data_IF_958851513895
#
_entry.id   IF_958851513895
#
_cell.length_a   1.000
_cell.length_b   1.000
_cell.length_c   1.000
_cell.angle_alpha   90.00
_cell.angle_beta   90.00
_cell.angle_gamma   90.00
#
_symmetry.space_group_name_H-M   'P 1'
#
loop_
_entity.id
_entity.type
_entity.pdbx_description
1 polymer ?
#
# COMPACT_ATOMS: atom_id res chain seq x y z
N UNK A 1 14.16 -4.12 -17.85
CA UNK A 1 15.36 -4.59 -17.79
C UNK A 1 15.59 -5.82 -17.31
N UNK A 2 15.57 -7.04 -18.40
CA UNK A 2 15.98 -8.49 -17.71
C UNK A 2 17.55 -8.62 -17.02
N UNK A 3 18.23 -7.83 -17.30
CA UNK A 3 19.31 -8.41 -16.85
C UNK A 3 19.44 -8.33 -15.33
N UNK A 4 18.36 -7.07 -14.82
CA UNK A 4 18.59 -6.27 -13.53
C UNK A 4 17.27 -7.03 -12.72
N UNK A 5 16.13 -7.47 -13.39
CA UNK A 5 15.17 -8.14 -13.18
C UNK A 5 14.04 -7.14 -12.67
N UNK A 6 14.33 -5.65 -13.65
CA UNK A 6 13.34 -4.20 -12.68
C UNK A 6 12.67 -3.71 -13.40
N UNK A 7 11.57 -3.37 -13.39
CA UNK A 7 10.94 -2.35 -14.15
C UNK A 7 10.96 -1.04 -14.01
N UNK A 8 11.70 -0.05 -15.05
CA UNK A 8 12.01 1.40 -14.26
C UNK A 8 10.95 1.92 -15.46
N UNK A 9 10.84 3.09 -14.70
CA UNK A 9 10.17 4.16 -15.56
C UNK A 9 11.22 4.61 -16.87
N UNK A 10 10.42 5.00 -17.97
CA UNK A 10 11.55 5.89 -19.02
C UNK A 10 11.64 7.13 -18.46
N UNK A 11 12.58 7.97 -18.61
CA UNK A 11 13.21 9.01 -18.88
C UNK A 11 12.28 10.02 -19.24
N UNK A 12 11.73 10.07 -20.83
CA UNK A 12 10.89 10.54 -20.90
C UNK A 12 9.51 10.55 -20.54
N UNK A 13 8.90 9.50 -19.70
CA UNK A 13 7.84 9.94 -19.11
C UNK A 13 7.98 10.52 -17.47
N UNK A 14 8.98 10.53 -17.01
CA UNK A 14 9.37 10.57 -15.90
C UNK A 14 9.69 12.09 -15.87
N UNK A 15 10.45 12.72 -16.74
CA UNK A 15 10.37 13.98 -17.03
C UNK A 15 9.37 14.81 -17.17
N UNK A 16 8.31 13.99 -17.93
CA UNK A 16 6.89 14.85 -18.31
C UNK A 16 6.26 14.59 -16.94
N UNK A 17 6.15 13.51 -16.44
CA UNK A 17 5.39 13.67 -14.90
C UNK A 17 6.10 14.77 -13.90
N UNK A 18 7.39 14.87 -13.88
CA UNK A 18 8.12 15.66 -12.89
C UNK A 18 8.02 17.35 -13.53
N UNK A 19 7.66 17.80 -14.60
CA UNK A 19 7.53 19.16 -15.32
C UNK A 19 5.71 19.22 -14.98
N UNK A 20 4.85 18.18 -15.20
CA UNK A 20 3.36 18.32 -14.95
C UNK A 20 2.88 18.86 -13.65
N UNK A 21 3.82 17.83 -12.35
CA UNK A 21 3.63 17.97 -10.89
C UNK A 21 4.47 19.20 -10.81
N UNK A 22 5.59 19.84 -11.16
CA UNK A 22 6.21 21.04 -10.57
C UNK A 22 5.39 22.29 -11.18
N UNK A 23 4.73 22.05 -12.36
CA UNK A 23 3.64 22.93 -12.55
C UNK A 23 2.19 23.39 -11.95
N UNK A 24 2.22 21.73 -11.52
CA UNK A 24 0.95 21.47 -10.66
C UNK A 24 1.00 22.94 -8.91
N UNK A 25 2.56 22.20 -8.52
CA UNK A 25 2.76 22.74 -7.12
C UNK A 25 3.08 23.89 -7.40
N UNK A 26 3.66 24.75 -8.28
CA UNK A 26 3.51 26.22 -8.28
C UNK A 26 2.82 26.86 -8.55
N UNK A 27 1.51 26.62 -9.46
CA UNK A 27 0.39 27.29 -9.65
C UNK A 27 -0.78 27.12 -8.08
N UNK A 28 -0.50 26.21 -8.03
CA UNK A 28 -1.26 25.60 -6.32
C UNK A 28 -3.00 25.25 -7.08
N UNK A 29 -3.21 25.48 -8.42
CA UNK A 29 -4.44 25.34 -9.19
C UNK A 29 -4.46 24.46 -10.53
N UNK A 30 -5.70 23.96 -10.51
CA UNK A 30 -5.77 22.76 -11.88
C UNK A 30 -7.13 22.94 -12.51
N UNK A 31 -7.24 22.92 -13.76
CA UNK A 31 -8.17 22.18 -14.52
C UNK A 31 -8.34 20.90 -14.91
N UNK A 32 -9.85 20.57 -15.18
CA UNK A 32 -10.31 19.26 -15.16
C UNK A 32 -8.91 18.20 -16.39
N UNK A 33 -8.86 18.86 -17.61
CA UNK A 33 -7.97 18.42 -18.25
C UNK A 33 -6.28 18.14 -18.08
N UNK A 34 -6.16 19.19 -18.03
CA UNK A 34 -4.67 19.19 -17.21
C UNK A 34 -4.40 17.67 -16.01
N UNK A 35 -5.91 18.07 -15.43
CA UNK A 35 -5.58 16.93 -13.83
C UNK A 35 -5.63 15.69 -14.34
N UNK A 36 -6.34 15.64 -15.21
CA UNK A 36 -6.97 14.07 -15.84
C UNK A 36 -5.65 13.20 -16.29
N UNK A 37 -5.01 13.93 -17.49
CA UNK A 37 -3.50 13.70 -18.07
C UNK A 37 -2.52 13.43 -17.05
N UNK A 38 -2.73 14.11 -15.56
CA UNK A 38 -1.60 13.72 -15.25
C UNK A 38 -1.97 12.61 -14.50
N UNK A 39 -3.07 12.67 -13.43
CA UNK A 39 -3.77 11.13 -13.04
C UNK A 39 -3.64 9.78 -14.04
N UNK A 40 -3.85 10.17 -15.77
CA UNK A 40 -3.35 8.58 -16.45
C UNK A 40 -1.52 8.44 -16.51
N UNK A 41 -0.70 9.55 -16.48
CA UNK A 41 0.59 9.14 -16.68
C UNK A 41 1.15 8.28 -15.33
N UNK A 42 0.55 9.39 -13.76
CA UNK A 42 0.66 8.39 -13.01
C UNK A 42 0.40 7.34 -12.85
N UNK A 43 -1.24 7.04 -12.89
CA UNK A 43 -1.71 5.54 -12.77
C UNK A 43 -0.68 4.23 -13.70
N UNK A 44 -0.23 4.84 -14.65
CA UNK A 44 1.33 3.91 -15.93
C UNK A 44 1.96 3.99 -15.10
N UNK A 45 3.42 5.13 -14.31
CA UNK A 45 3.79 4.65 -13.66
C UNK A 45 4.47 4.43 -12.40
N UNK A 46 2.87 3.92 -11.97
CA UNK A 46 2.44 3.42 -10.84
C UNK A 46 2.93 1.46 -10.75
N UNK A 47 3.00 1.12 -11.82
CA UNK A 47 3.47 -0.25 -12.46
C UNK A 47 5.14 -0.38 -12.08
N UNK A 48 5.76 1.10 -12.24
CA UNK A 48 7.26 1.01 -12.21
C UNK A 48 7.23 1.55 -10.65
N UNK A 49 6.95 2.27 -9.92
CA UNK A 49 6.97 2.90 -8.90
C UNK A 49 6.56 2.09 -8.05
N UNK A 50 7.29 0.90 -6.71
CA UNK A 50 7.00 0.28 -6.24
C UNK A 50 6.24 0.73 -4.86
N UNK A 51 5.31 0.44 -4.49
CA UNK A 51 4.27 0.42 -3.49
C UNK A 51 3.39 1.64 -3.16
N UNK A 52 3.21 2.72 -4.68
CA UNK A 52 2.88 3.79 -5.06
C UNK A 52 1.68 4.04 -5.62
N UNK A 53 0.87 2.82 -5.52
CA UNK A 53 -0.65 2.57 -5.77
C UNK A 53 -1.61 3.54 -4.73
N UNK A 54 -1.24 3.42 -3.22
CA UNK A 54 -1.97 3.73 -2.45
C UNK A 54 -2.03 5.73 -1.88
N UNK A 55 -0.73 6.11 -3.16
CA UNK A 55 -0.79 7.37 -3.09
C UNK A 55 -1.58 8.10 -4.44
N UNK A 56 -2.49 7.27 -5.43
CA UNK A 56 -3.39 7.49 -6.70
C UNK A 56 -5.10 7.63 -6.38
N UNK A 57 -5.33 7.41 -5.36
CA UNK A 57 -6.62 7.17 -5.29
C UNK A 57 -6.97 8.65 -5.27
N UNK A 58 -6.63 9.48 -3.91
CA UNK A 58 -6.79 10.78 -3.48
C UNK A 58 -7.01 11.91 -5.09
N UNK A 59 -6.18 11.26 -6.11
CA UNK A 59 -5.82 11.82 -7.44
C UNK A 59 -7.40 11.89 -7.97
N UNK A 60 -8.07 10.62 -7.78
CA UNK A 60 -9.28 10.32 -8.92
C UNK A 60 -10.52 10.58 -8.04
N UNK A 61 -10.39 10.80 -6.77
CA UNK A 61 -11.39 11.24 -5.93
C UNK A 61 -11.56 12.66 -5.81
N UNK A 62 -10.30 13.57 -6.03
CA UNK A 62 -10.55 14.97 -6.46
C UNK A 62 -10.60 15.27 -7.84
N UNK A 63 -10.50 14.16 -9.21
CA UNK A 63 -10.56 14.48 -10.33
C UNK A 63 -12.20 14.35 -10.43
N UNK A 64 -12.71 13.30 -9.68
CA UNK A 64 -14.10 13.31 -10.09
C UNK A 64 -14.95 15.02 -9.35
N UNK A 65 -14.26 15.67 -8.97
CA UNK A 65 -15.02 16.81 -8.03
C UNK A 65 -15.04 17.90 -9.20
N UNK A 66 -13.80 18.11 -10.16
CA UNK A 66 -13.42 18.98 -11.37
C UNK A 66 -14.51 18.69 -12.58
N UNK A 67 -14.90 19.69 -12.46
CA UNK A 67 -16.03 19.79 -13.95
C UNK A 67 -15.09 20.23 -14.71
N UNK A 68 -16.30 19.72 -16.10
CA UNK A 68 -15.81 20.27 -17.28
C UNK A 68 -15.91 22.14 -17.72
N UNK A 69 -15.50 22.74 -18.40
CA UNK A 69 -15.30 24.19 -19.07
C UNK A 69 -15.08 24.80 -17.70
N UNK A 70 -14.92 24.94 -16.61
CA UNK A 70 -14.97 25.39 -14.82
C UNK A 70 -13.61 25.81 -15.10
N UNK A 71 -13.32 27.19 -14.31
CA UNK A 71 -12.38 27.84 -13.75
C UNK A 71 -11.36 27.21 -12.97
N UNK A 72 -9.69 26.96 -13.16
CA UNK A 72 -8.89 26.10 -12.35
C UNK A 72 -9.09 26.21 -10.61
N UNK A 73 -9.24 24.84 -9.70
CA UNK A 73 -9.50 25.03 -8.77
C UNK A 73 -8.57 24.46 -7.80
N UNK A 74 -8.51 25.38 -6.75
CA UNK A 74 -6.82 25.55 -5.85
C UNK A 74 -6.89 23.26 -5.73
N UNK A 75 -5.67 22.91 -5.49
CA UNK A 75 -5.34 21.52 -5.06
C UNK A 75 -5.66 21.81 -3.31
N UNK A 76 -6.15 20.78 -2.36
CA UNK A 76 -6.29 20.76 -1.79
C UNK A 76 -4.66 19.69 -0.50
N UNK A 77 -4.52 20.77 0.46
CA UNK A 77 -3.19 20.09 1.13
C UNK A 77 -2.99 18.86 1.10
N UNK A 78 -3.44 17.92 1.47
CA UNK A 78 -3.23 16.26 1.17
C UNK A 78 -2.87 15.87 -0.05
N UNK A 79 -3.49 16.33 -1.24
CA UNK A 79 -3.79 15.80 -2.65
C UNK A 79 -1.75 16.61 -2.56
N UNK A 80 -1.91 17.85 -2.16
CA UNK A 80 -0.13 18.71 -2.40
C UNK A 80 0.91 18.00 -1.76
N UNK A 81 0.52 17.09 -0.79
CA UNK A 81 1.49 16.44 0.13
C UNK A 81 1.82 14.83 -1.29
N UNK A 82 0.51 14.41 -1.24
CA UNK A 82 0.78 13.15 -2.29
C UNK A 82 1.53 13.62 -3.69
N UNK A 83 1.28 14.75 -4.11
CA UNK A 83 2.07 15.12 -5.51
C UNK A 83 3.63 15.44 -5.12
N UNK A 84 4.27 16.34 -3.84
CA UNK A 84 5.54 16.48 -3.37
C UNK A 84 6.08 14.49 -2.97
N UNK A 85 5.07 13.76 -2.47
CA UNK A 85 5.72 12.25 -2.76
C UNK A 85 5.90 11.86 -3.97
N UNK A 86 4.94 12.45 -4.88
CA UNK A 86 5.33 11.38 -6.07
C UNK A 86 6.78 12.19 -6.81
N UNK A 87 6.45 13.82 -6.79
CA UNK A 87 7.88 14.08 -7.16
C UNK A 87 9.43 14.12 -6.58
N UNK A 88 9.13 13.41 -5.14
CA UNK A 88 10.54 12.72 -4.50
C UNK A 88 10.78 11.32 -5.06
N UNK A 89 9.90 10.81 -5.46
CA UNK A 89 10.11 9.28 -5.96
C UNK A 89 10.70 9.30 -7.44
N UNK A 90 9.85 10.19 -8.28
CA UNK A 90 10.59 9.81 -9.61
C UNK A 90 12.06 11.28 -9.68
N UNK A 91 12.20 11.73 -8.75
CA UNK A 91 13.70 12.21 -8.66
C UNK A 91 14.91 11.57 -8.12
N UNK A 92 14.77 10.67 -7.47
CA UNK A 92 15.19 9.52 -6.80
C UNK A 92 15.19 8.36 -7.77
N UNK A 93 16.46 7.51 -7.49
CA UNK A 93 16.64 5.92 -8.29
C UNK A 93 15.35 4.97 -7.72
N UNK A 94 14.98 5.42 -7.39
CA UNK A 94 13.75 4.59 -6.60
C UNK A 94 13.04 4.22 -7.54
N UNK A 95 12.65 4.90 -8.82
CA UNK A 95 11.65 4.89 -9.69
C UNK A 95 11.62 3.55 -10.65
N UNK A 96 12.09 2.80 -9.57
CA UNK A 96 12.13 1.23 -10.04
C UNK A 96 11.67 -0.38 -9.29
N UNK A 97 10.56 -0.75 -10.08
CA UNK A 97 9.95 -1.85 -9.27
C UNK A 97 10.82 -2.97 -9.47
N UNK A 98 10.96 -3.86 -8.44
CA UNK A 98 11.73 -4.53 -8.91
C UNK A 98 10.60 -5.90 -8.97
N UNK A 99 11.37 -6.55 -10.41
CA UNK A 99 10.32 -7.92 -10.91
C UNK A 99 10.81 -9.44 -9.87
N UNK A 100 9.33 -9.09 -8.92
CA UNK A 100 9.71 -10.58 -7.85
C UNK A 100 9.53 -11.56 -8.44
N UNK A 101 10.52 -12.54 -9.16
CA UNK A 101 10.52 -13.71 -9.74
C UNK A 101 10.02 -14.82 -8.08
N UNK A 102 8.80 -14.90 -8.09
CA UNK A 102 8.08 -16.20 -7.88
C UNK A 102 9.05 -17.34 -7.30
N UNK A 103 9.80 -17.52 -8.08
CA UNK A 103 10.86 -18.88 -8.08
C UNK A 103 11.66 -18.55 -7.29
N UNK A 104 12.54 -17.55 -7.34
CA UNK A 104 13.80 -17.29 -6.56
C UNK A 104 14.07 -15.95 -6.15
N UNK A 105 12.76 -15.50 -6.00
CA UNK A 105 12.76 -14.60 -4.65
C UNK A 105 12.49 -15.41 -2.99
N UNK A 106 12.77 -14.83 -2.16
CA UNK A 106 12.66 -15.50 -0.55
C UNK A 106 10.77 -15.12 -0.73
N UNK A 107 10.36 -16.23 0.12
CA UNK A 107 8.91 -16.17 0.23
C UNK A 107 9.01 -16.07 2.11
N UNK A 108 7.80 -15.57 2.30
CA UNK A 108 7.73 -15.92 3.98
C UNK A 108 5.95 -15.72 3.93
N UNK A 109 5.30 -16.86 4.73
CA UNK A 109 3.73 -16.99 4.83
C UNK A 109 3.18 -16.41 6.31
N UNK A 110 2.14 -15.58 6.25
CA UNK A 110 2.17 -15.48 7.93
C UNK A 110 0.14 -15.47 7.54
N UNK A 111 -0.19 -16.27 8.50
CA UNK A 111 -2.13 -16.07 8.70
C UNK A 111 -3.08 -15.01 10.06
N UNK A 112 -3.71 -13.82 9.20
CA UNK A 112 -4.08 -12.90 9.93
C UNK A 112 -5.39 -13.14 10.38
N UNK A 113 -6.38 -12.74 11.31
CA UNK A 113 -7.39 -12.44 11.89
C UNK A 113 -8.06 -11.47 12.57
N UNK A 114 -8.99 -10.85 12.91
CA UNK A 114 -9.33 -9.82 13.45
C UNK A 114 -10.99 -10.31 14.10
N UNK A 115 -11.17 -9.65 15.38
CA UNK A 115 -12.58 -9.95 16.06
C UNK A 115 -13.15 -8.83 15.79
N UNK A 116 -14.45 -8.48 15.72
CA UNK A 116 -14.67 -7.63 16.05
C UNK A 116 -15.02 -6.81 17.12
N UNK A 117 -14.88 -7.20 18.10
CA UNK A 117 -15.02 -6.84 19.74
C UNK A 117 -13.99 -7.31 20.74
N UNK A 118 -12.64 -8.33 20.54
CA UNK A 118 -11.57 -8.44 21.58
C UNK A 118 -10.41 -8.36 20.82
N UNK A 119 -10.02 -9.11 19.37
CA UNK A 119 -8.81 -8.60 18.60
C UNK A 119 -8.30 -8.81 17.95
N UNK A 120 -6.82 -8.97 17.43
CA UNK A 120 -6.59 -9.29 16.43
C UNK A 120 -5.47 -10.52 16.37
N UNK A 121 -5.34 -11.62 15.81
CA UNK A 121 -4.10 -12.32 16.13
C UNK A 121 -3.43 -12.47 14.25
N UNK A 122 -2.20 -12.91 14.68
CA UNK A 122 -0.89 -13.21 13.66
C UNK A 122 -0.39 -14.27 14.00
N UNK A 123 -0.21 -15.72 13.14
CA UNK A 123 0.33 -16.63 13.22
C UNK A 123 1.60 -16.33 11.91
N UNK A 124 3.01 -16.32 12.63
CA UNK A 124 4.05 -16.68 11.45
C UNK A 124 4.76 -17.98 12.31
N UNK A 125 4.68 -19.16 11.64
CA UNK A 125 5.52 -20.23 11.82
C UNK A 125 5.39 -20.42 13.00
N UNK A 126 6.46 -20.84 13.87
CA UNK A 126 6.45 -21.12 15.87
C UNK A 126 5.53 -19.80 16.40
N UNK A 127 5.78 -18.51 15.57
CA UNK A 127 5.16 -17.36 16.84
C UNK A 127 4.12 -17.03 16.63
N UNK A 128 3.73 -16.39 17.96
CA UNK A 128 2.21 -16.27 17.68
C UNK A 128 2.50 -14.32 18.36
N UNK A 129 1.97 -13.79 17.53
CA UNK A 129 1.47 -12.21 17.38
C UNK A 129 -0.14 -11.72 18.16
N UNK A 130 -0.56 -11.38 19.05
CA UNK A 130 -2.11 -10.84 19.86
C UNK A 130 -1.77 -9.59 20.04
N UNK A 131 -3.06 -8.81 19.41
CA UNK A 131 -2.87 -7.68 20.30
C UNK A 131 -4.24 -7.72 20.76
N UNK A 132 -4.98 -7.10 22.05
CA UNK A 132 -6.39 -6.48 22.33
C UNK A 132 -6.47 -5.17 21.48
N UNK A 133 -7.86 -5.09 21.59
CA UNK A 133 -8.35 -3.38 20.81
C UNK A 133 -8.44 -2.92 21.83
N UNK A 134 -7.81 -1.65 21.98
CA UNK A 134 -8.08 -0.14 22.62
C UNK A 134 -9.25 0.07 22.04
N UNK A 135 -10.15 1.18 23.51
CA UNK A 135 -11.50 1.71 22.98
C UNK A 135 -11.31 2.21 21.82
N UNK A 136 -10.59 2.88 21.48
CA UNK A 136 -10.50 3.27 19.96
C UNK A 136 -10.47 2.95 18.28
N UNK A 137 -10.05 1.48 18.54
CA UNK A 137 -9.67 0.76 17.93
C UNK A 137 -10.83 0.15 17.65
N UNK A 138 -11.48 -0.53 18.88
CA UNK A 138 -12.90 -0.64 19.01
C UNK A 138 -14.15 -0.04 18.06
N UNK A 139 -14.10 1.34 17.71
CA UNK A 139 -14.67 2.23 16.64
C UNK A 139 -14.68 1.83 14.96
N UNK A 140 -13.60 0.74 14.93
CA UNK A 140 -12.56 0.87 13.69
C UNK A 140 -13.69 -0.03 13.23
N UNK A 141 -13.79 0.16 11.59
CA UNK A 141 -14.89 -0.74 11.16
C UNK A 141 -14.12 -1.93 10.52
N UNK A 142 -14.74 -3.29 10.43
CA UNK A 142 -14.03 -4.52 10.26
C UNK A 142 -12.96 -4.18 9.40
N UNK A 143 -13.08 -4.09 8.19
CA UNK A 143 -11.70 -4.11 7.08
C UNK A 143 -10.74 -3.06 7.71
N UNK A 144 -10.71 -2.39 8.46
CA UNK A 144 -10.12 -1.71 9.14
C UNK A 144 -9.30 -1.98 10.33
N UNK A 145 -10.11 -3.42 10.94
CA UNK A 145 -9.48 -3.72 12.23
C UNK A 145 -8.96 -5.61 11.27
N UNK A 146 -9.33 -5.51 10.24
CA UNK A 146 -8.21 -6.84 9.80
C UNK A 146 -7.03 -6.63 9.02
N UNK A 147 -6.76 -4.98 8.69
CA UNK A 147 -5.93 -4.75 7.94
C UNK A 147 -4.72 -3.97 8.62
N UNK A 148 -5.13 -3.87 10.09
CA UNK A 148 -4.21 -3.58 11.31
C UNK A 148 -3.22 -3.84 11.54
N UNK A 149 -3.15 -5.64 12.09
CA UNK A 149 -2.62 -6.71 12.17
C UNK A 149 -1.31 -6.50 11.55
N UNK A 150 -2.28 -6.93 9.94
CA UNK A 150 -0.64 -7.00 8.95
C UNK A 150 -0.06 -5.46 8.80
N UNK A 151 -0.53 -4.55 8.93
CA UNK A 151 0.44 -3.30 9.31
C UNK A 151 1.85 -2.88 10.51
N UNK A 152 1.13 -3.39 11.27
CA UNK A 152 1.57 -3.87 12.78
C UNK A 152 2.96 -5.05 12.58
N UNK A 153 2.32 -6.12 11.86
CA UNK A 153 3.40 -7.40 11.93
C UNK A 153 4.32 -6.67 11.18
N UNK A 154 4.28 -5.92 9.74
CA UNK A 154 5.42 -5.57 9.05
C UNK A 154 5.85 -4.44 9.65
N UNK A 155 5.08 -3.38 10.34
CA UNK A 155 6.12 -2.64 11.12
C UNK A 155 6.84 -3.09 12.38
N UNK A 156 6.29 -4.41 13.25
CA UNK A 156 7.55 -5.06 13.78
C UNK A 156 8.53 -5.61 13.49
N UNK A 157 8.02 -6.73 12.71
CA UNK A 157 8.93 -8.00 12.10
C UNK A 157 9.72 -7.58 10.78
N UNK A 158 9.20 -6.59 9.77
CA UNK A 158 9.81 -6.45 8.79
C UNK A 158 11.34 -6.57 8.69
N UNK A 159 11.91 -5.79 9.56
CA UNK A 159 13.36 -5.19 9.90
C UNK A 159 13.96 -7.32 9.53
N UNK A 160 13.25 -7.97 10.70
CA UNK A 160 14.22 -9.02 11.13
C UNK A 160 13.92 -10.54 9.87
N UNK A 161 12.50 -9.79 8.92
CA UNK A 161 12.11 -10.93 7.85
C UNK A 161 13.31 -10.44 6.91
N UNK A 162 13.80 -8.37 6.64
CA UNK A 162 14.78 -8.53 5.45
C UNK A 162 15.96 -8.67 6.00
N UNK A 163 16.23 -9.43 7.61
CA UNK A 163 17.82 -9.30 7.71
C UNK A 163 17.74 -10.71 6.83
N UNK A 164 16.93 -11.87 7.57
CA UNK A 164 16.71 -13.06 7.03
C UNK A 164 16.94 -13.27 5.74
N UNK A 165 16.57 -12.43 4.94
CA UNK A 165 16.72 -12.78 2.97
C UNK A 165 17.79 -11.96 2.68
N UNK A 166 18.65 -11.84 3.92
CA UNK A 166 20.25 -11.04 3.15
C UNK A 166 20.02 -9.72 2.36
N UNK A 167 18.87 -9.05 2.69
CA UNK A 167 18.56 -7.49 2.24
C UNK A 167 18.37 -8.02 0.95
N UNK A 168 17.41 -9.15 -0.13
CA UNK A 168 17.20 -9.22 -0.70
C UNK A 168 15.81 -8.49 -0.76
N UNK A 169 14.57 -8.80 -1.95
CA UNK A 169 13.36 -8.32 -1.68
C UNK A 169 12.75 -9.69 -2.59
N UNK A 170 11.19 -9.60 -1.17
CA UNK A 170 11.17 -10.71 -1.21
C UNK A 170 9.10 -10.63 -1.05
N UNK A 171 8.65 -11.80 -0.74
CA UNK A 171 7.59 -11.82 -0.82
C UNK A 171 6.59 -12.17 0.51
N UNK A 172 5.87 -11.44 1.18
CA UNK A 172 5.08 -11.89 2.30
C UNK A 172 3.91 -11.64 1.88
N UNK A 173 3.46 -13.07 2.28
CA UNK A 173 2.22 -13.81 1.61
C UNK A 173 1.40 -13.96 3.21
N UNK A 174 0.15 -12.85 2.76
CA UNK A 174 -0.68 -13.43 4.21
C UNK A 174 -2.07 -13.33 4.06
N UNK A 175 -2.09 -14.75 4.37
CA UNK A 175 -3.77 -15.67 4.34
C UNK A 175 -4.60 -14.56 5.35
N UNK A 176 -5.32 -14.67 4.54
CA UNK A 176 -6.62 -13.78 5.45
C UNK A 176 -8.47 -14.52 5.19
N UNK A 177 -9.40 -14.19 5.91
CA UNK A 177 -10.54 -14.75 4.77
C UNK A 177 -11.04 -13.63 4.74
N UNK A 178 -10.63 -12.36 4.73
CA UNK A 178 -11.27 -10.84 4.58
C UNK A 178 -11.23 -10.62 3.03
N UNK A 179 -11.79 -10.93 2.05
CA UNK A 179 -12.04 -10.89 0.59
C UNK A 179 -12.10 -9.32 0.52
N UNK A 180 -12.34 -8.57 1.01
CA UNK A 180 -12.22 -6.94 1.01
C UNK A 180 -10.96 -6.20 1.43
N UNK A 181 -10.32 -7.17 2.32
CA UNK A 181 -8.92 -6.58 2.66
C UNK A 181 -7.63 -7.39 1.56
N UNK A 182 -8.15 -8.52 0.97
CA UNK A 182 -7.49 -8.97 0.05
C UNK A 182 -7.18 -8.33 -1.51
N UNK A 183 -8.33 -7.53 -1.62
CA UNK A 183 -8.62 -6.32 -2.84
C UNK A 183 -8.09 -5.11 -2.36
N UNK A 184 -8.29 -4.74 -1.22
CA UNK A 184 -7.78 -3.19 -1.18
C UNK A 184 -6.28 -3.14 -1.36
N UNK A 185 -5.60 -4.43 -0.47
CA UNK A 185 -3.94 -4.84 -0.29
C UNK A 185 -3.32 -4.60 -1.68
N UNK A 186 -3.92 -6.11 -2.33
CA UNK A 186 -3.38 -6.25 -3.64
C UNK A 186 -3.66 -4.78 -4.62
N UNK A 187 -4.56 -4.37 -4.96
CA UNK A 187 -4.78 -3.03 -5.42
C UNK A 187 -4.11 -2.19 -4.91
N UNK A 188 -4.02 -2.05 -3.83
CA UNK A 188 -3.50 -0.82 -3.37
C UNK A 188 -4.07 0.35 -2.77
N UNK A 189 -5.29 0.14 -2.66
CA UNK A 189 -6.69 1.16 -2.82
C UNK A 189 -7.85 0.67 -2.05
N UNK A 190 -8.35 1.35 -1.08
CA UNK A 190 -9.14 1.67 -0.49
C UNK A 190 -10.51 2.58 -0.26
N UNK A 191 -11.85 2.84 -0.20
CA UNK A 191 -12.84 3.76 -0.22
C UNK A 191 -12.55 4.88 1.36
N UNK A 192 -12.04 3.58 2.14
CA UNK A 192 -12.24 4.38 3.85
C UNK A 192 -10.89 4.66 3.92
N UNK A 193 -11.24 6.34 4.27
CA UNK A 193 -10.01 7.06 4.77
C UNK A 193 -9.10 6.07 5.89
N UNK A 194 -9.38 5.93 6.98
CA UNK A 194 -8.89 5.05 7.92
C UNK A 194 -8.11 3.33 6.99
N UNK A 195 -8.62 3.15 6.36
CA UNK A 195 -7.84 1.56 5.27
C UNK A 195 -7.00 2.33 4.74
N UNK A 196 -7.08 3.73 4.13
CA UNK A 196 -6.21 4.24 2.83
C UNK A 196 -5.06 4.47 3.60
N UNK A 197 -4.88 5.12 4.85
CA UNK A 197 -4.12 5.80 6.27
C UNK A 197 -3.04 3.95 6.23
N UNK A 198 -3.48 3.29 6.74
CA UNK A 198 -2.96 1.94 7.03
C UNK A 198 -2.41 1.58 5.59
N UNK A 199 -2.85 1.51 4.22
CA UNK A 199 -2.14 1.30 3.17
C UNK A 199 -1.25 1.81 3.00
N UNK A 200 -1.05 3.64 3.17
CA UNK A 200 0.04 4.17 2.76
C UNK A 200 1.14 4.02 3.69
N UNK A 201 0.95 3.36 4.98
CA UNK A 201 1.74 3.18 6.00
C UNK A 201 2.44 1.60 5.77
N UNK A 202 1.80 0.81 4.97
CA UNK A 202 1.79 0.00 4.22
C UNK A 202 2.96 -0.14 3.20
N UNK A 203 2.51 0.51 2.16
CA UNK A 203 3.36 1.26 1.05
C UNK A 203 4.84 2.06 1.74
N UNK A 204 4.81 1.92 3.13
CA UNK A 204 6.30 3.12 3.35
C UNK A 204 7.05 1.11 4.01
N UNK A 205 6.83 0.86 4.57
CA UNK A 205 7.01 0.08 5.56
C UNK A 205 7.90 -1.34 4.36
N UNK A 206 6.57 -1.61 3.06
CA UNK A 206 7.52 -2.30 2.00
C UNK A 206 8.13 -1.87 1.20
N UNK A 207 8.45 -0.73 1.14
CA UNK A 207 9.76 0.26 0.40
C UNK A 207 10.64 0.00 1.74
N UNK A 208 10.68 0.24 2.98
CA UNK A 208 11.90 0.24 3.61
C UNK A 208 12.62 -0.96 3.94
N UNK A 209 11.70 -2.01 3.91
CA UNK A 209 11.87 -3.65 4.44
C UNK A 209 12.19 -4.50 2.93
N UNK A 210 12.28 -3.75 1.57
CA UNK A 210 12.09 -4.68 0.55
C UNK A 210 11.04 -5.86 0.77
N UNK A 211 9.83 -5.48 1.32
CA UNK A 211 8.83 -6.90 1.41
C UNK A 211 7.56 -6.24 0.23
N UNK A 212 7.48 -7.38 -0.81
CA UNK A 212 6.02 -7.28 -1.37
C UNK A 212 5.11 -7.91 -0.63
N UNK A 213 3.93 -7.26 -0.31
CA UNK A 213 2.52 -7.74 0.70
C UNK A 213 1.78 -8.07 0.27
N UNK A 214 1.70 -9.33 -0.40
CA UNK A 214 0.54 -10.35 -1.39
C UNK A 214 -0.34 -10.66 -0.15
N UNK A 215 -1.78 -10.34 -0.03
CA UNK A 215 -2.94 -11.01 0.42
C UNK A 215 -3.12 -12.02 -0.32
N UNK A 216 -3.53 -13.20 0.15
CA UNK A 216 -4.23 -14.62 -0.75
C UNK A 216 -5.57 -14.33 0.77
N UNK A 217 -6.69 -14.71 -0.11
CA UNK A 217 -7.66 -15.04 0.77
C UNK A 217 -8.09 -16.97 1.32
N UNK A 218 -8.07 -16.86 1.81
CA UNK A 218 -8.03 -18.40 2.86
C UNK A 218 -9.40 -18.72 3.74
N UNK A 219 -10.39 -19.67 3.13
CA UNK A 219 -11.31 -20.15 4.09
C UNK A 219 -11.07 -19.95 5.39
N UNK A 220 -11.94 -19.70 6.34
CA UNK A 220 -11.95 -19.58 7.68
C UNK A 220 -11.85 -20.94 8.32
N UNK A 221 -11.95 -21.93 7.90
CA UNK A 221 -11.48 -23.25 8.23
C UNK A 221 -10.28 -23.73 8.38
N UNK A 222 -9.62 -22.72 7.84
CA UNK A 222 -8.05 -23.16 7.12
C UNK A 222 -7.38 -21.92 7.86
N UNK A 223 -8.17 -21.16 8.30
CA UNK A 223 -6.93 -20.22 9.15
C UNK A 223 -7.39 -20.06 10.98
N UNK A 224 -7.65 -20.93 10.79
CA UNK A 224 -8.25 -21.55 13.02
C UNK A 224 -7.13 -21.22 14.11
N UNK A 225 -6.07 -21.21 13.73
CA UNK A 225 -5.46 -20.52 14.73
C UNK A 225 -5.00 -19.00 14.56
N UNK A 226 -4.82 -17.94 13.78
CA UNK A 226 -5.14 -17.12 13.54
C UNK A 226 -7.01 -16.24 14.34
N UNK A 227 -7.47 -17.57 13.88
CA UNK A 227 -9.09 -17.09 14.77
C UNK A 227 -9.03 -17.30 16.09
N UNK A 228 -8.53 -18.37 16.99
CA UNK A 228 -8.19 -18.45 18.17
C UNK A 228 -7.39 -17.27 18.24
N UNK A 229 -6.18 -17.19 17.88
CA UNK A 229 -5.64 -15.83 18.66
C UNK A 229 -6.49 -14.79 19.00
N UNK A 230 -6.91 -14.21 17.92
CA UNK A 230 -8.36 -13.36 17.54
C UNK A 230 -9.48 -13.00 18.98
N UNK A 231 -9.41 -14.14 19.39
CA UNK A 231 -10.99 -14.44 20.02
C UNK A 231 -10.46 -14.94 21.39
N UNK A 232 -9.42 -15.69 21.89
CA UNK A 232 -9.11 -16.17 23.44
C UNK A 232 -7.67 -15.72 23.82
N UNK A 233 -7.50 -15.55 24.82
CA UNK A 233 -5.75 -15.43 25.84
C UNK A 233 -5.94 -16.83 25.54
N UNK A 234 -4.64 -17.44 24.20
CA UNK A 234 -3.88 -19.12 24.76
C UNK A 234 -2.54 -18.78 25.92
#
# INVERSE_FOLDING_TARGET
DSSTQTVEVSSVHRDFALAAIGDLLRSGRTSRKKFHSLCGLLSYLAVAVFASRPYLRPFWTYLRTLRHGRRPRKLPGDLVRDLKWWQSRLQTLDATSPWVNPASSPVEIIMTDASGDVGCGVWWGRRRFRHLWTASQLQGSVPYKELWPIVRFVRRFGSEISRRWGGKRGVLVVRSDSLTNTYSVNAGSSSSPACARLLRELASLQRRYGLWVLLSWTPREKNVVADLLSKFSL
#
